data_IF_108577858213
#
_entry.id   IF_108577858213
#
_cell.length_a   1.000
_cell.length_b   1.000
_cell.length_c   1.000
_cell.angle_alpha   90.00
_cell.angle_beta   90.00
_cell.angle_gamma   90.00
#
_symmetry.space_group_name_H-M   'P 1'
#
loop_
_entity.id
_entity.type
_entity.pdbx_description
1 polymer ?
#
# COMPACT_ATOMS: atom_id res chain seq x y z
N UNK A 1 -20.47 6.55 5.26
CA UNK A 1 -19.29 5.73 6.43
C UNK A 1 -18.19 6.12 6.25
N UNK A 2 -17.22 6.23 7.22
CA UNK A 2 -15.85 6.50 7.51
C UNK A 2 -15.05 5.59 7.31
N UNK A 3 -14.06 5.62 6.26
CA UNK A 3 -12.86 4.27 5.82
C UNK A 3 -11.91 4.87 7.35
N UNK A 4 -10.67 3.74 6.75
CA UNK A 4 -9.44 3.69 7.74
C UNK A 4 -8.32 3.73 6.73
N UNK A 5 -7.32 4.88 6.78
CA UNK A 5 -6.40 5.06 6.23
C UNK A 5 -4.81 4.10 7.47
N UNK A 6 -4.22 3.57 6.24
CA UNK A 6 -2.98 2.95 7.52
C UNK A 6 -1.36 3.20 6.52
N UNK A 7 -0.61 3.73 6.75
CA UNK A 7 0.70 3.43 6.53
C UNK A 7 1.55 2.64 6.85
N UNK A 8 2.44 1.95 6.11
CA UNK A 8 3.29 1.21 6.27
C UNK A 8 4.92 2.13 6.10
N UNK A 9 5.60 1.91 7.47
CA UNK A 9 6.80 2.47 7.62
C UNK A 9 7.94 1.45 8.13
N UNK A 10 8.96 2.17 7.44
CA UNK A 10 10.53 1.11 7.66
C UNK A 10 11.60 1.24 6.74
N UNK A 11 12.82 1.14 6.68
CA UNK A 11 14.04 0.86 6.27
C UNK A 11 13.61 -0.10 5.18
N UNK A 12 15.10 -0.02 3.90
CA UNK A 12 14.89 -0.91 3.07
C UNK A 12 15.16 -2.72 3.32
N UNK A 13 14.63 -3.62 2.88
CA UNK A 13 14.41 -4.96 3.29
C UNK A 13 13.28 -5.12 4.66
N UNK A 14 12.75 -3.98 4.75
CA UNK A 14 11.85 -4.20 6.54
C UNK A 14 10.32 -5.17 6.18
N UNK A 15 10.53 -5.69 5.15
CA UNK A 15 9.28 -6.57 4.47
C UNK A 15 8.13 -5.71 4.62
N UNK A 16 7.68 -4.34 4.14
CA UNK A 16 6.84 -3.81 3.81
C UNK A 16 5.56 -3.87 2.87
N UNK A 17 5.90 -4.04 1.72
CA UNK A 17 5.29 -4.60 0.32
C UNK A 17 4.84 -6.40 1.32
N UNK A 18 5.63 -7.07 1.59
CA UNK A 18 4.92 -8.08 1.76
C UNK A 18 3.73 -8.17 3.36
N UNK A 19 3.76 -7.41 3.87
CA UNK A 19 3.00 -6.82 5.12
C UNK A 19 1.83 -6.59 4.29
N UNK A 20 1.56 -5.15 3.56
CA UNK A 20 0.65 -4.96 3.16
C UNK A 20 -0.06 -5.97 2.47
N UNK A 21 0.73 -6.66 1.62
CA UNK A 21 -0.04 -7.38 0.58
C UNK A 21 -0.87 -8.44 1.79
N UNK A 22 0.05 -8.93 2.64
CA UNK A 22 -0.94 -10.22 3.66
C UNK A 22 -1.97 -9.42 4.31
N UNK A 23 -1.93 -8.29 4.83
CA UNK A 23 -3.19 -7.13 5.31
C UNK A 23 -3.83 -7.31 4.43
N UNK A 24 -3.82 -7.33 3.30
CA UNK A 24 -4.87 -6.43 2.40
C UNK A 24 -6.38 -7.94 2.36
N UNK A 25 -4.93 -8.90 1.72
CA UNK A 25 -5.95 -10.35 1.76
C UNK A 25 -6.56 -10.45 2.62
N UNK A 26 -6.27 -10.58 4.27
CA UNK A 26 -6.69 -10.99 5.44
C UNK A 26 -8.07 -9.88 5.25
N UNK A 27 -8.11 -8.46 5.47
CA UNK A 27 -9.22 -7.81 5.56
C UNK A 27 -10.32 -7.59 4.04
N UNK A 28 -9.78 -8.18 3.22
CA UNK A 28 -10.55 -8.77 1.89
C UNK A 28 -11.74 -9.79 1.98
N UNK A 29 -10.50 -10.97 3.01
CA UNK A 29 -11.32 -12.24 3.31
C UNK A 29 -12.40 -12.10 4.06
N UNK A 30 -12.39 -11.08 5.21
CA UNK A 30 -13.14 -10.37 6.29
C UNK A 30 -14.51 -9.76 5.67
N UNK A 31 -14.54 -9.56 4.35
CA UNK A 31 -15.68 -8.85 3.52
C UNK A 31 -15.04 -6.97 3.81
N UNK A 32 -13.83 -6.53 4.10
CA UNK A 32 -13.87 -5.54 3.93
C UNK A 32 -13.32 -4.77 2.37
N UNK A 33 -14.00 -3.82 2.01
CA UNK A 33 -13.19 -2.80 0.93
C UNK A 33 -11.70 -2.38 1.14
N UNK A 34 -10.89 -3.21 0.25
CA UNK A 34 -9.29 -2.45 0.46
C UNK A 34 -8.51 -1.68 -1.01
N UNK A 35 -8.30 -0.45 -0.40
CA UNK A 35 -7.70 0.28 -1.37
C UNK A 35 -5.96 0.30 -1.38
N UNK A 36 -5.11 -0.37 -2.08
CA UNK A 36 -4.25 -0.53 -1.49
C UNK A 36 -3.28 0.31 -2.73
N UNK A 37 -2.77 1.28 -2.02
CA UNK A 37 -1.43 2.31 -2.34
C UNK A 37 0.18 2.65 -2.24
N UNK A 38 0.86 3.47 -3.26
CA UNK A 38 2.23 3.19 -2.46
C UNK A 38 2.63 4.44 -2.74
N UNK A 39 3.73 5.26 -2.30
CA UNK A 39 4.32 6.33 -2.85
C UNK A 39 6.17 6.05 -2.62
N UNK A 40 6.81 6.50 -3.31
CA UNK A 40 6.77 6.71 -4.81
C UNK A 40 5.95 6.22 -6.10
N UNK A 41 4.66 6.38 -6.63
CA UNK A 41 4.01 5.24 -7.35
C UNK A 41 2.29 5.69 -6.39
N UNK A 42 1.91 4.71 -7.52
CA UNK A 42 -0.24 4.45 -7.04
C UNK A 42 -1.02 5.44 -7.64
N UNK A 43 -0.60 6.40 -9.12
CA UNK A 43 -0.98 6.86 -9.92
C UNK A 43 -0.16 7.29 -11.25
N UNK A 44 -0.46 7.65 -12.14
CA UNK A 44 0.19 7.73 -13.73
C UNK A 44 1.60 8.90 -13.38
N UNK A 45 1.14 9.49 -12.93
CA UNK A 45 2.00 10.49 -12.53
C UNK A 45 3.06 10.31 -11.47
N UNK A 46 2.53 9.72 -10.32
CA UNK A 46 3.33 9.15 -9.16
C UNK A 46 4.45 7.92 -9.66
N UNK A 47 3.83 7.02 -10.47
CA UNK A 47 5.05 6.09 -11.49
C UNK A 47 5.67 6.79 -11.75
N UNK A 48 5.74 8.04 -12.49
CA UNK A 48 7.03 8.64 -13.76
C UNK A 48 8.09 9.26 -12.93
N UNK A 49 7.31 9.62 -11.40
CA UNK A 49 8.29 10.19 -10.49
C UNK A 49 9.51 8.73 -10.20
N UNK A 50 8.36 8.29 -9.93
CA UNK A 50 9.45 6.79 -9.22
C UNK A 50 10.54 6.67 -10.19
N UNK A 51 10.06 6.53 -11.55
CA UNK A 51 11.23 6.23 -12.73
C UNK A 51 12.80 6.87 -12.74
N UNK A 52 12.55 8.07 -11.42
CA UNK A 52 13.47 8.96 -11.48
C UNK A 52 14.25 8.76 -10.52
N UNK A 53 13.54 8.31 -9.38
CA UNK A 53 14.77 7.45 -8.49
C UNK A 53 15.55 6.32 -8.26
#
# INVERSE_FOLDING_TARGET
MKGVFLSFEGGEGAGKTTQIARLADALTGRGYSVTRTREPGGDPFGEKVRALL
#
